data_IF_855287384449
#
_entry.id   IF_855287384449
#
_cell.length_a   1.000
_cell.length_b   1.000
_cell.length_c   1.000
_cell.angle_alpha   90.00
_cell.angle_beta   90.00
_cell.angle_gamma   90.00
#
_symmetry.space_group_name_H-M   'P 1'
#
loop_
_entity.id
_entity.type
_entity.pdbx_description
1 polymer ?
#
# COMPACT_ATOMS: atom_id res chain seq x y z
N UNK A 1 23.84 8.84 -8.14
CA UNK A 1 23.21 7.67 -8.61
C UNK A 1 22.29 7.25 -7.18
N UNK A 2 20.67 6.83 -7.47
CA UNK A 2 20.29 6.43 -6.37
C UNK A 2 20.44 5.49 -6.09
N UNK A 3 20.56 4.94 -4.68
CA UNK A 3 20.48 3.44 -4.61
C UNK A 3 19.82 2.78 -4.48
N UNK A 4 20.02 1.57 -4.65
CA UNK A 4 18.73 0.34 -4.47
C UNK A 4 18.10 0.10 -3.02
N UNK A 5 17.19 -0.20 -3.00
CA UNK A 5 16.15 -0.11 -1.31
C UNK A 5 17.01 -1.64 -1.02
N UNK A 6 17.10 -2.05 -0.08
CA UNK A 6 17.42 -3.17 1.06
C UNK A 6 16.23 -4.40 0.80
N UNK A 7 16.10 -5.17 -0.20
CA UNK A 7 15.26 -5.83 -0.67
C UNK A 7 14.63 -7.47 -0.18
N UNK A 8 16.19 -7.57 0.70
CA UNK A 8 15.99 -9.18 1.34
C UNK A 8 16.54 -10.25 0.35
N UNK A 9 15.76 -11.56 0.68
CA UNK A 9 15.66 -12.71 -0.41
C UNK A 9 14.44 -13.00 -1.15
N UNK A 10 14.72 -12.61 -2.31
CA UNK A 10 13.62 -12.81 -3.87
C UNK A 10 13.91 -14.30 -3.71
N UNK A 11 14.04 -15.01 -3.56
CA UNK A 11 13.81 -16.42 -3.82
C UNK A 11 12.22 -17.10 -4.27
N UNK A 12 11.69 -17.27 -4.93
CA UNK A 12 9.91 -18.15 -5.62
C UNK A 12 9.68 -16.77 -5.91
N UNK A 13 10.06 -15.49 -5.98
CA UNK A 13 9.13 -14.19 -6.33
C UNK A 13 8.95 -14.33 -7.84
N UNK A 14 8.29 -13.82 -8.70
CA UNK A 14 8.55 -13.81 -9.57
C UNK A 14 8.77 -12.76 -10.62
N UNK A 15 9.54 -13.26 -11.88
CA UNK A 15 10.75 -12.46 -12.71
C UNK A 15 10.09 -11.09 -12.42
N UNK A 16 8.90 -10.77 -12.93
CA UNK A 16 8.03 -8.77 -12.57
C UNK A 16 8.49 -8.12 -11.03
N UNK A 17 7.79 -9.60 -10.28
CA UNK A 17 8.30 -8.82 -8.38
C UNK A 17 9.59 -8.62 -8.12
N UNK A 18 10.66 -9.39 -9.03
CA UNK A 18 12.32 -9.25 -8.90
C UNK A 18 12.51 -7.78 -9.34
N UNK A 19 12.11 -8.01 -10.64
CA UNK A 19 12.72 -6.35 -12.01
C UNK A 19 11.83 -5.51 -10.93
N UNK A 20 10.54 -5.45 -10.49
CA UNK A 20 10.00 -4.00 -9.25
C UNK A 20 11.03 -3.99 -8.59
N UNK A 21 11.23 -5.07 -7.34
CA UNK A 21 12.10 -4.81 -6.35
C UNK A 21 13.77 -4.24 -6.83
N UNK A 22 13.62 -4.34 -8.11
CA UNK A 22 15.37 -3.88 -8.43
C UNK A 22 15.12 -2.48 -8.60
N UNK A 23 14.24 -1.56 -8.82
CA UNK A 23 14.19 -0.13 -9.06
C UNK A 23 15.20 0.43 -8.34
N UNK A 24 15.98 1.28 -8.68
CA UNK A 24 16.27 2.16 -7.91
C UNK A 24 15.82 3.23 -7.27
N UNK A 25 16.09 3.62 -5.76
CA UNK A 25 15.64 4.53 -5.18
C UNK A 25 15.37 5.83 -5.94
N UNK A 26 13.91 6.59 -5.56
CA UNK A 26 13.41 7.81 -5.98
C UNK A 26 14.35 9.03 -5.33
N UNK A 27 15.03 9.96 -6.65
CA UNK A 27 15.52 11.15 -5.79
C UNK A 27 14.65 11.81 -5.00
N UNK A 28 15.17 12.40 -3.70
CA UNK A 28 14.92 12.80 -2.71
C UNK A 28 14.16 14.07 -2.84
N UNK A 29 13.91 14.81 -4.20
CA UNK A 29 12.84 15.80 -4.23
C UNK A 29 12.27 15.15 -5.05
N UNK A 30 11.90 14.28 -5.63
CA UNK A 30 10.39 13.92 -6.05
C UNK A 30 9.22 13.96 -5.21
N UNK A 31 8.36 14.44 -5.81
CA UNK A 31 7.34 14.16 -5.01
C UNK A 31 5.81 13.23 -5.71
N UNK A 32 5.55 12.71 -4.48
CA UNK A 32 4.74 11.68 -4.94
C UNK A 32 2.77 12.35 -4.88
N UNK A 33 2.36 12.32 -5.83
CA UNK A 33 1.23 13.35 -5.89
C UNK A 33 -0.35 12.42 -6.01
N UNK A 34 0.16 11.13 -6.66
CA UNK A 34 -1.04 10.06 -6.87
C UNK A 34 -0.56 8.40 -6.88
N UNK A 35 -1.44 7.73 -6.30
CA UNK A 35 -1.00 5.91 -6.57
C UNK A 35 -2.30 5.48 -6.79
N UNK A 36 -1.96 4.54 -7.81
CA UNK A 36 -2.87 3.80 -8.40
C UNK A 36 -2.59 1.94 -8.05
N UNK A 37 -3.55 1.60 -6.90
CA UNK A 37 -2.97 -0.04 -6.83
C UNK A 37 -3.97 -0.64 -7.78
N UNK A 38 -3.52 -1.25 -8.28
CA UNK A 38 -4.02 -2.88 -9.11
C UNK A 38 -4.01 -3.80 -8.51
N UNK A 39 -5.45 -4.03 -7.87
CA UNK A 39 -5.08 -5.01 -6.77
C UNK A 39 -5.02 -6.72 -7.78
N UNK A 40 -5.58 -6.72 -8.86
CA UNK A 40 -5.20 -7.79 -9.82
C UNK A 40 -3.69 -8.64 -10.15
N UNK A 41 -3.29 -7.26 -10.44
CA UNK A 41 -1.43 -7.46 -10.51
C UNK A 41 -0.73 -7.44 -9.50
N UNK A 42 -1.24 -7.41 -7.83
CA UNK A 42 -0.28 -6.70 -6.75
C UNK A 42 0.39 -5.58 -6.95
N UNK A 43 0.01 -4.61 -7.28
CA UNK A 43 1.69 -3.63 -8.20
C UNK A 43 0.55 -2.17 -7.46
N UNK A 44 1.50 -1.46 -7.36
CA UNK A 44 0.77 -0.01 -6.78
C UNK A 44 1.76 0.97 -7.62
N UNK A 45 1.37 1.86 -8.11
CA UNK A 45 2.16 2.50 -9.36
C UNK A 45 2.14 4.45 -8.64
N UNK A 46 2.67 5.08 -8.73
CA UNK A 46 3.09 6.26 -7.98
C UNK A 46 3.58 7.14 -9.14
N UNK A 47 2.51 8.35 -8.98
CA UNK A 47 2.75 9.15 -10.15
C UNK A 47 3.14 10.83 -9.76
N UNK A 48 3.96 11.60 -10.22
CA UNK A 48 3.90 12.48 -10.14
C UNK A 48 2.42 13.50 -10.12
N UNK A 49 2.71 15.00 -9.87
CA UNK A 49 1.58 15.77 -9.91
C UNK A 49 1.08 16.41 -11.98
N UNK A 50 2.42 16.12 -12.76
CA UNK A 50 2.43 15.86 -14.18
C UNK A 50 1.94 14.86 -15.21
N UNK A 51 1.20 13.48 -13.24
CA UNK A 51 0.84 12.46 -14.02
C UNK A 51 1.79 11.53 -14.47
N UNK A 52 3.18 11.95 -14.31
CA UNK A 52 4.09 10.85 -14.89
C UNK A 52 4.69 9.80 -14.12
N UNK A 53 4.49 8.64 -14.75
CA UNK A 53 4.74 7.35 -13.85
C UNK A 53 6.66 7.44 -13.04
N UNK A 54 6.09 7.84 -11.94
CA UNK A 54 7.79 7.39 -10.81
C UNK A 54 8.07 6.32 -10.84
N UNK A 55 7.29 5.29 -10.16
CA UNK A 55 8.08 4.07 -9.62
C UNK A 55 6.44 2.76 -9.89
N UNK A 56 6.86 2.02 -9.58
CA UNK A 56 5.81 0.91 -9.34
C UNK A 56 6.27 0.13 -8.27
N UNK A 57 5.26 -0.33 -7.12
CA UNK A 57 5.59 -1.06 -5.99
C UNK A 57 4.96 -2.53 -6.14
N UNK A 58 5.57 -3.69 -6.08
CA UNK A 58 4.63 -5.11 -5.69
C UNK A 58 4.35 -4.90 -4.19
N UNK A 59 2.93 -5.21 -4.06
CA UNK A 59 2.36 -5.06 -2.89
C UNK A 59 1.94 -6.70 -2.78
N UNK A 60 1.50 -6.75 -0.66
CA UNK A 60 0.60 -7.33 -0.55
C UNK A 60 -0.96 -6.87 -0.02
N UNK A 61 -1.64 -7.82 -0.21
CA UNK A 61 -3.45 -6.97 0.07
C UNK A 61 -3.60 -7.79 1.63
N UNK A 62 -5.04 -7.22 1.85
CA UNK A 62 -5.91 -8.48 2.46
C UNK A 62 -5.85 -9.84 1.94
N UNK A 63 -6.63 -10.21 3.29
CA UNK A 63 -6.25 -11.86 2.82
C UNK A 63 -7.30 -12.96 2.43
N UNK A 64 -8.46 -12.21 2.11
CA UNK A 64 -9.44 -12.17 0.94
C UNK A 64 -9.82 -10.63 0.03
N UNK A 65 -8.60 -10.61 -1.08
CA UNK A 65 -8.35 -9.29 -1.62
C UNK A 65 -9.66 -9.17 -2.83
N UNK A 66 -10.39 -10.81 -3.25
CA UNK A 66 -11.32 -10.46 -4.58
C UNK A 66 -12.83 -9.73 -4.02
N UNK A 67 -12.90 -8.33 -4.97
CA UNK A 67 -13.80 -6.97 -4.41
C UNK A 67 -13.36 -5.81 -3.03
N UNK A 68 -14.48 -5.21 -3.19
CA UNK A 68 -14.41 -4.14 -2.99
C UNK A 68 -14.82 -4.43 -0.60
N UNK A 69 -13.90 -3.69 0.16
CA UNK A 69 -13.90 -3.65 1.39
C UNK A 69 -15.54 -3.12 1.80
N UNK A 70 -16.41 -4.22 2.67
CA UNK A 70 -17.48 -3.57 3.02
C UNK A 70 -17.59 -3.68 4.14
N UNK A 71 -17.17 -4.38 5.24
CA UNK A 71 -17.09 -4.86 6.61
C UNK A 71 -15.85 -5.26 7.10
N UNK A 72 -15.73 -4.39 8.44
CA UNK A 72 -15.09 -4.83 9.37
C UNK A 72 -14.79 -6.30 9.57
N UNK A 73 -13.49 -7.34 9.55
CA UNK A 73 -12.96 -8.24 9.14
C UNK A 73 -13.43 -9.16 8.32
N UNK A 74 -13.51 -8.75 7.16
CA UNK A 74 -13.75 -8.91 5.60
C UNK A 74 -12.46 -9.72 5.26
N UNK A 75 -11.75 -8.93 5.47
CA UNK A 75 -10.21 -9.23 4.94
C UNK A 75 -10.08 -8.32 3.88
N UNK A 76 -10.88 -7.90 3.01
CA UNK A 76 -10.56 -7.03 1.65
C UNK A 76 -10.11 -5.67 2.10
N UNK A 77 -9.39 -5.24 0.38
CA UNK A 77 -8.82 -3.85 0.70
C UNK A 77 -9.60 -3.11 -0.70
N UNK A 78 -10.38 -2.29 0.36
CA UNK A 78 -11.33 -1.19 -0.39
C UNK A 78 -10.92 -1.31 -2.17
N UNK A 79 -11.84 -0.82 -2.91
CA UNK A 79 -11.69 -0.53 -3.98
C UNK A 79 -12.95 1.10 -4.59
N UNK A 80 -11.96 2.00 -4.88
CA UNK A 80 -12.20 3.23 -5.39
C UNK A 80 -11.44 4.43 -5.12
N UNK A 81 -11.99 5.32 -4.85
CA UNK A 81 -11.00 6.85 -4.71
C UNK A 81 -10.56 7.15 -3.25
N UNK A 82 -9.58 7.47 -2.80
CA UNK A 82 -9.71 7.58 -1.43
C UNK A 82 -8.57 8.86 -1.36
N UNK A 83 -8.18 9.01 0.09
CA UNK A 83 -6.95 10.35 -0.30
C UNK A 83 -5.57 9.55 0.70
N UNK A 84 -4.93 10.02 0.77
CA UNK A 84 -3.67 9.45 1.90
C UNK A 84 -4.24 10.92 2.80
N UNK A 85 -4.67 10.58 3.75
CA UNK A 85 -5.13 11.24 5.00
C UNK A 85 -4.08 11.47 6.35
N UNK A 86 -3.49 10.54 6.85
CA UNK A 86 -2.65 10.54 7.70
C UNK A 86 -1.23 9.94 7.32
N UNK A 87 -0.33 10.03 8.28
CA UNK A 87 1.32 9.88 8.53
C UNK A 87 1.53 9.43 10.23
N UNK A 88 1.74 7.86 9.93
CA UNK A 88 2.38 8.09 11.23
C UNK A 88 3.93 7.40 11.23
N UNK A 89 4.91 7.97 12.10
CA UNK A 89 6.02 7.27 11.83
C UNK A 89 6.43 6.39 13.01
N UNK A 90 5.87 5.85 13.81
CA UNK A 90 5.58 5.18 15.21
C UNK A 90 4.68 4.15 15.01
N UNK A 91 4.61 3.21 13.70
CA UNK A 91 3.65 2.39 13.40
C UNK A 91 4.05 1.30 14.28
N UNK A 92 3.14 -0.19 14.45
CA UNK A 92 3.57 -1.38 14.55
C UNK A 92 3.79 -2.21 13.51
N UNK A 93 4.15 -1.51 12.44
CA UNK A 93 4.46 -1.73 11.09
C UNK A 93 5.33 -1.29 10.26
N UNK A 94 5.92 -0.56 11.59
CA UNK A 94 7.21 0.12 11.21
C UNK A 94 6.75 1.88 10.75
N UNK A 95 6.82 2.34 9.68
CA UNK A 95 5.83 3.33 9.20
C UNK A 95 4.62 3.00 8.77
N UNK A 96 3.76 4.21 8.45
CA UNK A 96 2.12 3.96 7.83
C UNK A 96 1.91 5.01 6.95
N UNK A 97 1.08 5.48 6.33
CA UNK A 97 0.10 6.37 5.50
C UNK A 97 -1.46 5.84 5.65
N UNK A 98 -2.11 6.84 5.82
CA UNK A 98 -3.42 6.29 6.34
C UNK A 98 -4.02 6.50 5.10
N UNK A 99 -5.05 5.85 4.65
CA UNK A 99 -5.89 5.92 3.43
C UNK A 99 -7.43 6.59 4.25
N UNK A 100 -8.37 7.20 3.62
CA UNK A 100 -9.26 7.46 4.31
C UNK A 100 -10.80 6.87 3.67
N UNK A 101 -10.13 5.31 3.83
CA UNK A 101 -11.59 4.34 4.19
C UNK A 101 -12.29 4.26 5.44
N UNK A 102 -13.23 4.27 6.06
CA UNK A 102 -14.52 4.00 5.02
C UNK A 102 -15.08 5.73 4.52
N UNK A 103 -15.27 5.98 3.48
CA UNK A 103 -16.09 7.33 3.27
C UNK A 103 -17.70 7.09 3.30
N UNK A 104 -18.60 8.18 3.51
CA UNK A 104 -19.78 8.20 3.76
C UNK A 104 -20.58 7.04 2.89
N UNK A 105 -20.48 6.82 1.51
CA UNK A 105 -21.01 5.61 0.85
C UNK A 105 -20.43 4.37 1.58
N UNK A 106 -19.65 4.19 2.11
CA UNK A 106 -18.96 3.10 2.91
C UNK A 106 -20.16 2.21 3.94
N UNK A 107 -19.81 3.83 4.67
CA UNK A 107 -20.41 3.40 6.34
C UNK A 107 -21.94 3.41 5.92
N UNK A 108 -22.17 4.08 5.09
CA UNK A 108 -24.20 3.80 4.95
C UNK A 108 -24.36 2.21 4.70
N UNK A 109 -23.77 1.98 3.73
CA UNK A 109 -23.69 0.71 3.25
C UNK A 109 -23.31 -0.50 4.12
N UNK A 110 -22.80 -0.34 5.15
CA UNK A 110 -22.36 -1.23 6.56
C UNK A 110 -23.64 -1.14 7.15
N UNK A 111 -24.04 -0.02 7.44
CA UNK A 111 -24.74 0.07 8.24
C UNK A 111 -26.11 -0.33 7.99
N UNK A 112 -26.60 -0.21 6.85
CA UNK A 112 -28.23 -0.79 6.49
C UNK A 112 -27.54 -1.96 6.56
N UNK A 113 -26.85 -2.95 7.03
CA UNK A 113 -26.55 -3.99 6.94
C UNK A 113 -26.21 -4.52 8.35
N UNK A 114 -26.70 -3.52 9.39
CA UNK A 114 -26.51 -3.74 10.72
C UNK A 114 -24.69 -3.83 10.83
N UNK A 115 -23.95 -3.52 10.53
CA UNK A 115 -22.64 -3.92 10.37
C UNK A 115 -21.34 -2.59 10.75
N UNK A 116 -20.34 -2.79 11.40
CA UNK A 116 -19.13 -1.85 10.64
C UNK A 116 -18.39 -2.23 9.75
N UNK A 117 -18.46 -0.36 8.64
CA UNK A 117 -17.36 -0.40 7.84
C UNK A 117 -15.93 -0.96 8.05
N UNK A 118 -15.64 -0.59 9.36
CA UNK A 118 -14.27 -0.81 9.69
C UNK A 118 -13.64 0.30 9.35
N UNK A 119 -12.37 0.12 9.29
CA UNK A 119 -11.42 0.69 9.32
C UNK A 119 -9.85 0.53 9.33
N UNK A 120 -9.13 2.00 9.46
CA UNK A 120 -7.49 1.39 9.94
C UNK A 120 -7.03 1.13 8.67
N UNK A 121 -7.42 1.57 7.33
CA UNK A 121 -6.21 0.98 6.28
C UNK A 121 -5.49 1.72 5.93
N UNK A 122 -4.03 1.14 5.82
CA UNK A 122 -2.87 1.61 6.03
C UNK A 122 -2.28 1.36 4.74
N UNK A 123 -0.80 1.84 4.31
CA UNK A 123 -0.01 1.61 3.12
C UNK A 123 0.84 1.64 4.34
N UNK A 124 1.69 0.24 4.98
CA UNK A 124 1.91 0.24 5.46
C UNK A 124 3.98 -1.12 5.75
N UNK A 125 4.82 -0.75 6.02
CA UNK A 125 5.89 -2.06 6.64
C UNK A 125 5.73 -3.16 6.53
N UNK A 126 6.61 -4.11 7.54
CA UNK A 126 6.93 -4.96 7.86
C UNK A 126 6.04 -4.90 9.53
N UNK A 127 5.93 -5.79 10.25
CA UNK A 127 5.50 -5.74 11.45
C UNK A 127 7.05 -5.69 12.25
N UNK A 128 7.02 -4.25 13.19
CA UNK A 128 8.30 -4.14 14.22
C UNK A 128 8.66 -5.28 14.36
N UNK A 129 10.41 -5.55 14.75
CA UNK A 129 11.01 -6.77 14.53
C UNK A 129 11.28 -7.91 13.33
N UNK A 130 10.09 -7.72 12.18
CA UNK A 130 10.21 -8.39 11.54
C UNK A 130 10.69 -7.95 9.92
N UNK A 131 11.22 -6.45 9.88
CA UNK A 131 12.01 -6.07 8.92
C UNK A 131 12.47 -6.95 7.54
N UNK A 132 13.29 -7.92 8.31
CA UNK A 132 14.01 -9.32 7.76
C UNK A 132 13.39 -9.75 6.74
N UNK A 133 12.28 -10.21 7.44
CA UNK A 133 11.83 -10.52 6.18
C UNK A 133 11.40 -10.36 4.28
N UNK A 134 11.36 -8.88 4.63
CA UNK A 134 12.10 -7.85 3.12
C UNK A 134 10.71 -8.46 2.15
N UNK A 135 11.47 -9.01 0.91
CA UNK A 135 10.43 -9.38 -0.29
C UNK A 135 9.47 -10.57 0.26
N UNK A 136 10.35 -11.52 0.83
CA UNK A 136 9.59 -12.58 0.79
C UNK A 136 7.61 -12.20 1.31
N UNK A 137 7.40 -11.28 2.28
CA UNK A 137 6.31 -10.86 2.56
C UNK A 137 4.99 -11.24 1.28
N UNK A 138 5.75 -11.05 0.31
CA UNK A 138 4.75 -10.95 -1.39
C UNK A 138 4.52 -12.31 -1.67
N UNK A 139 5.04 -13.01 -0.54
CA UNK A 139 4.33 -14.61 -1.09
C UNK A 139 2.61 -15.20 -1.19
N UNK A 140 2.26 -14.13 -0.27
CA UNK A 140 0.98 -14.18 -0.18
C UNK A 140 0.18 -12.90 0.69
N UNK A 141 -1.09 -12.42 0.11
CA UNK A 141 -1.83 -11.66 0.77
C UNK A 141 -1.88 -11.98 2.13
N UNK A 142 -1.37 -11.00 3.30
CA UNK A 142 -1.46 -11.17 4.63
C UNK A 142 -1.84 -10.62 5.52
N UNK A 143 -2.57 -9.06 4.73
CA UNK A 143 -3.23 -8.44 5.85
C UNK A 143 -4.32 -8.14 6.10
N UNK A 144 -5.17 -8.06 6.97
CA UNK A 144 -6.31 -7.34 7.23
C UNK A 144 -7.09 -6.39 6.35
N UNK A 145 -6.53 -6.06 5.13
CA UNK A 145 -6.78 -5.07 4.35
C UNK A 145 -5.88 -4.21 3.85
N UNK A 146 -4.99 -3.85 4.31
CA UNK A 146 -3.77 -2.92 4.13
C UNK A 146 -2.79 -3.40 3.18
N UNK A 147 -2.27 -2.07 2.59
CA UNK A 147 -1.40 -2.30 1.45
C UNK A 147 -0.14 -2.24 2.10
N UNK A 148 0.14 -3.51 2.00
CA UNK A 148 2.01 -3.67 2.53
C UNK A 148 3.26 -3.57 1.71
N UNK A 149 4.17 -3.32 1.76
CA UNK A 149 5.49 -3.00 1.06
C UNK A 149 6.66 -3.58 2.29
N UNK A 150 7.98 -3.61 1.72
CA UNK A 150 8.55 -3.97 2.21
C UNK A 150 9.12 -2.38 3.19
N UNK A 151 9.91 -2.64 4.40
CA UNK A 151 10.48 -1.38 5.16
C UNK A 151 10.58 -0.21 4.59
N UNK A 152 11.87 -0.84 3.46
CA UNK A 152 12.31 0.26 2.75
C UNK A 152 11.33 1.17 1.40
N UNK A 153 10.54 0.60 1.03
CA UNK A 153 9.41 1.09 0.30
C UNK A 153 8.84 1.92 1.09
N UNK A 154 8.16 1.32 2.48
CA UNK A 154 7.38 2.62 3.46
C UNK A 154 8.49 3.59 3.73
N UNK A 155 9.54 3.68 4.02
CA UNK A 155 10.45 4.84 3.71
C UNK A 155 10.21 5.31 2.88
N UNK A 156 10.45 5.36 1.59
CA UNK A 156 10.20 6.24 0.50
C UNK A 156 8.66 6.91 0.44
N UNK A 157 8.26 5.77 0.29
CA UNK A 157 6.55 6.19 -0.24
C UNK A 157 6.20 7.42 1.37
N UNK A 158 6.87 7.24 2.29
CA UNK A 158 6.30 7.96 3.50
C UNK A 158 6.96 9.47 3.61
N UNK A 159 7.97 9.70 2.67
CA UNK A 159 9.02 10.78 2.95
C UNK A 159 8.94 11.33 1.52
N UNK A 160 8.50 10.76 0.46
CA UNK A 160 8.28 11.40 -1.12
C UNK A 160 6.29 11.64 -1.12
N UNK A 161 5.42 11.18 -0.73
CA UNK A 161 3.78 10.93 -0.56
C UNK A 161 3.66 12.30 -0.39
N UNK A 162 2.79 13.51 -0.86
CA UNK A 162 2.17 14.13 -0.38
C UNK A 162 1.04 14.54 0.12
N UNK A 163 1.05 14.87 1.37
CA UNK A 163 -0.28 15.26 2.33
C UNK A 163 -1.74 15.24 1.04
N UNK A 164 -2.75 14.64 1.56
CA UNK A 164 -3.41 14.52 0.63
C UNK A 164 -3.58 13.95 -0.76
N UNK A 165 -2.72 13.12 -1.11
CA UNK A 165 -2.20 12.34 -2.20
C UNK A 165 -3.65 11.44 -3.05
N UNK A 166 -4.07 11.61 -3.76
CA UNK A 166 -4.90 10.86 -4.85
C UNK A 166 -4.98 9.67 -4.17
N UNK A 167 -5.57 8.44 -4.08
CA UNK A 167 -4.97 7.05 -3.98
C UNK A 167 -6.22 6.51 -4.67
N UNK A 168 -6.23 5.55 -5.69
CA UNK A 168 -7.17 5.10 -6.56
C UNK A 168 -6.42 3.16 -6.68
N UNK A 169 -8.06 2.72 -5.95
CA UNK A 169 -7.66 1.06 -5.56
C UNK A 169 -8.65 0.70 -6.69
N UNK A 170 -8.19 -0.02 -7.25
CA UNK A 170 -8.91 -1.04 -8.94
C UNK A 170 -8.69 -2.28 -8.32
N UNK A 171 -9.63 -2.73 -8.98
CA UNK A 171 -10.06 -4.22 -9.10
C UNK A 171 -8.77 -5.06 -9.57
#
# INVERSE_FOLDING_TARGET
MPKSLSIGNTAGLSARQKSLLQQPALPADSEIAKLVVRKADREMDAYDAQGRLLKTYPVALGFNPVGHKQFEGDGKTPEGRYTINDRNPNSGYHKNLGVSYPNDADRAYAAAQGKSAGGNIKIHGMRNGMGAIGAQHLYRDWTHGCIAVTDGEIDELYALVKPQAEIEILP
#
